data_IF_868331091499
#
_entry.id   IF_868331091499
#
_cell.length_a   1.000
_cell.length_b   1.000
_cell.length_c   1.000
_cell.angle_alpha   90.00
_cell.angle_beta   90.00
_cell.angle_gamma   90.00
#
_symmetry.space_group_name_H-M   'P 1'
#
loop_
_entity.id
_entity.type
_entity.pdbx_description
1 polymer ?
#
# COMPACT_ATOMS: atom_id res chain seq x y z
N UNK A 1 -29.81 36.57 -6.38
CA UNK A 1 -29.03 36.45 -6.78
C UNK A 1 -28.38 35.31 -7.16
N UNK A 2 -28.15 34.23 -7.91
CA UNK A 2 -27.87 32.82 -7.92
C UNK A 2 -26.74 32.64 -8.15
N UNK A 3 -25.88 31.78 -7.51
CA UNK A 3 -24.75 31.42 -7.36
C UNK A 3 -24.75 30.38 -8.06
N UNK A 4 -23.82 30.33 -9.62
CA UNK A 4 -23.77 29.87 -10.34
C UNK A 4 -22.88 28.62 -9.90
N UNK A 5 -22.59 27.64 -9.91
CA UNK A 5 -20.95 27.11 -9.78
C UNK A 5 -20.66 27.02 -10.82
N UNK A 6 -19.41 27.29 -10.46
CA UNK A 6 -17.92 28.15 -11.68
C UNK A 6 -17.55 26.55 -12.38
N UNK A 7 -18.06 26.79 -13.27
CA UNK A 7 -17.95 25.45 -14.30
C UNK A 7 -16.40 24.91 -15.03
N UNK A 8 -15.48 25.33 -14.20
CA UNK A 8 -13.97 25.70 -13.80
C UNK A 8 -13.47 24.87 -13.03
N UNK A 9 -13.20 23.64 -12.82
CA UNK A 9 -12.82 22.75 -11.82
C UNK A 9 -11.86 22.55 -12.58
N UNK A 10 -10.28 22.83 -13.39
CA UNK A 10 -9.15 22.53 -13.56
C UNK A 10 -8.61 21.38 -12.56
N UNK A 11 -8.93 20.08 -13.14
CA UNK A 11 -8.40 18.66 -12.25
C UNK A 11 -8.45 18.99 -10.97
N UNK A 12 -9.58 18.82 -9.86
CA UNK A 12 -9.25 19.42 -7.84
C UNK A 12 -7.95 18.46 -7.73
N UNK A 13 -6.98 19.65 -7.13
CA UNK A 13 -5.48 19.21 -6.73
C UNK A 13 -5.88 18.28 -5.59
N UNK A 14 -6.81 18.13 -4.77
CA UNK A 14 -6.46 17.02 -3.69
C UNK A 14 -7.25 16.12 -4.37
N UNK A 15 -7.66 15.68 -5.46
CA UNK A 15 -7.86 14.26 -6.08
C UNK A 15 -7.25 13.92 -6.39
N UNK A 16 -6.92 15.13 -7.58
CA UNK A 16 -4.79 14.54 -8.12
C UNK A 16 -3.95 14.14 -7.12
N UNK A 17 -3.55 14.27 -5.59
CA UNK A 17 -2.90 14.12 -4.63
C UNK A 17 -3.23 12.65 -3.93
N UNK A 18 -4.51 12.07 -3.91
CA UNK A 18 -5.27 10.78 -3.68
C UNK A 18 -4.53 10.15 -4.65
N UNK A 19 -5.28 10.43 -5.40
CA UNK A 19 -4.46 9.34 -7.16
C UNK A 19 -3.22 8.92 -6.96
N UNK A 20 -2.28 9.52 -6.47
CA UNK A 20 -0.69 9.70 -6.60
C UNK A 20 -0.15 8.63 -5.16
N UNK A 21 -0.98 9.52 -4.22
CA UNK A 21 -0.85 8.24 -2.67
C UNK A 21 -0.97 7.07 -2.93
N UNK A 22 -2.69 6.98 -3.80
CA UNK A 22 -3.22 5.42 -3.96
C UNK A 22 -2.04 4.80 -4.87
N UNK A 23 -1.44 5.45 -5.85
CA UNK A 23 -0.39 4.48 -6.52
C UNK A 23 0.96 4.16 -6.23
N UNK A 24 1.08 5.05 -4.75
CA UNK A 24 2.51 4.53 -4.09
C UNK A 24 1.61 3.54 -2.99
N UNK A 25 0.81 3.72 -2.79
CA UNK A 25 0.40 2.64 -1.49
C UNK A 25 0.27 1.28 -2.42
N UNK A 26 -0.15 1.76 -3.72
CA UNK A 26 -0.39 0.04 -4.65
C UNK A 26 1.32 -0.43 -4.57
N UNK A 27 2.03 0.42 -5.36
CA UNK A 27 3.79 0.08 -5.31
C UNK A 27 3.86 -0.82 -3.92
N UNK A 28 3.88 0.01 -2.92
CA UNK A 28 4.40 -0.40 -1.05
C UNK A 28 3.88 -1.70 -1.05
N UNK A 29 2.27 -2.04 -1.19
CA UNK A 29 1.63 -3.07 -0.91
C UNK A 29 2.46 -4.39 -1.87
N UNK A 30 2.47 -4.15 -2.88
CA UNK A 30 3.39 -5.31 -4.00
C UNK A 30 4.25 -5.46 -3.66
N UNK A 31 5.63 -4.54 -3.44
CA UNK A 31 6.90 -4.79 -2.57
C UNK A 31 6.78 -5.81 -1.35
N UNK A 32 6.03 -4.94 -0.58
CA UNK A 32 5.75 -5.99 0.83
C UNK A 32 4.89 -6.79 0.66
N UNK A 33 4.35 -7.66 -0.12
CA UNK A 33 3.98 -8.91 -0.57
C UNK A 33 4.91 -9.60 -1.10
N UNK A 34 6.08 -8.86 -1.93
CA UNK A 34 6.92 -9.40 -2.71
C UNK A 34 7.85 -10.10 -1.28
N UNK A 35 8.46 -9.03 -0.36
CA UNK A 35 9.21 -9.44 0.56
C UNK A 35 8.69 -10.62 1.49
N UNK A 36 7.19 -10.71 1.52
CA UNK A 36 6.43 -11.86 2.63
C UNK A 36 6.98 -13.06 1.64
N UNK A 37 6.55 -13.01 0.66
CA UNK A 37 6.56 -14.62 -0.63
C UNK A 37 8.48 -14.92 -0.62
N UNK A 38 9.44 -13.88 -0.43
CA UNK A 38 10.37 -14.23 -0.62
C UNK A 38 10.97 -14.87 0.95
N UNK A 39 10.42 -13.97 2.15
CA UNK A 39 10.88 -14.64 3.14
C UNK A 39 10.30 -16.24 3.75
N UNK A 40 8.79 -16.35 3.40
CA UNK A 40 8.20 -17.88 3.21
C UNK A 40 9.19 -18.83 2.15
N UNK A 41 9.71 -18.05 1.08
CA UNK A 41 10.54 -19.23 0.51
C UNK A 41 11.83 -19.49 0.76
N UNK A 42 12.42 -18.11 1.30
CA UNK A 42 14.11 -18.54 2.33
C UNK A 42 13.90 -19.55 3.70
N UNK A 43 11.94 -19.30 4.47
CA UNK A 43 11.92 -20.25 4.95
C UNK A 43 11.51 -21.43 5.01
N UNK A 44 10.97 -21.85 3.60
CA UNK A 44 10.63 -23.29 3.36
C UNK A 44 12.07 -23.57 3.02
N UNK A 45 12.96 -22.72 2.50
CA UNK A 45 14.68 -23.44 1.72
C UNK A 45 15.29 -24.13 3.41
N UNK A 46 15.45 -22.78 3.94
CA UNK A 46 15.98 -23.14 5.55
C UNK A 46 15.67 -24.28 5.94
N UNK A 47 14.14 -24.36 6.29
CA UNK A 47 13.49 -25.57 6.97
C UNK A 47 13.90 -27.43 6.23
N UNK A 48 14.37 -26.84 5.03
CA UNK A 48 14.56 -28.49 4.70
C UNK A 48 16.48 -28.72 4.25
N UNK A 49 17.76 -27.52 4.75
CA UNK A 49 18.80 -27.76 4.28
C UNK A 49 19.16 -27.68 5.78
N UNK A 50 18.10 -27.22 6.38
CA UNK A 50 18.65 -27.18 8.14
C UNK A 50 18.51 -25.40 8.71
N UNK A 51 18.53 -25.12 9.79
CA UNK A 51 18.52 -23.55 10.20
C UNK A 51 20.00 -23.30 11.21
N UNK A 52 20.31 -22.38 9.95
CA UNK A 52 21.46 -21.80 10.85
C UNK A 52 21.28 -20.23 11.08
N UNK A 53 21.70 -19.59 12.48
CA UNK A 53 21.72 -18.41 12.41
C UNK A 53 21.52 -17.68 11.14
N UNK A 54 22.93 -17.07 10.20
CA UNK A 54 22.24 -17.01 8.97
C UNK A 54 21.11 -16.95 8.37
N UNK A 55 20.83 -18.09 7.97
CA UNK A 55 19.52 -18.71 7.61
C UNK A 55 18.03 -18.08 8.19
N UNK A 56 18.20 -17.78 9.59
CA UNK A 56 16.73 -17.11 10.54
C UNK A 56 17.11 -15.39 10.26
N UNK A 57 18.63 -14.88 10.13
CA UNK A 57 18.52 -13.29 9.59
C UNK A 57 18.28 -12.86 8.56
N UNK A 58 18.22 -14.11 7.39
CA UNK A 58 18.10 -14.00 6.08
C UNK A 58 16.30 -13.59 5.62
N UNK A 59 15.86 -14.78 6.77
CA UNK A 59 14.32 -14.61 6.77
C UNK A 59 13.60 -13.32 7.27
N UNK A 60 14.22 -13.04 8.70
CA UNK A 60 13.47 -12.32 9.62
C UNK A 60 13.72 -11.14 8.69
N UNK A 61 14.69 -10.50 8.46
CA UNK A 61 15.31 -9.08 7.56
C UNK A 61 13.78 -8.73 6.40
N UNK A 62 13.69 -9.98 5.33
CA UNK A 62 12.58 -9.66 4.88
C UNK A 62 11.14 -9.49 5.49
N UNK A 63 11.06 -10.70 5.97
CA UNK A 63 9.61 -10.62 7.28
C UNK A 63 9.16 -9.84 8.12
N UNK A 64 10.19 -9.05 8.19
CA UNK A 64 10.33 -7.44 9.00
C UNK A 64 9.97 -6.47 8.48
N UNK A 65 10.82 -6.03 7.12
CA UNK A 65 10.21 -5.45 5.95
C UNK A 65 8.96 -5.56 5.83
N UNK A 66 8.54 -6.94 5.12
CA UNK A 66 7.49 -6.67 4.79
C UNK A 66 5.87 -6.56 5.11
N UNK A 67 6.09 -6.47 6.98
CA UNK A 67 5.84 -6.02 8.11
C UNK A 67 5.25 -4.20 7.74
N UNK A 68 6.84 -3.99 7.79
CA UNK A 68 6.56 -2.01 8.22
C UNK A 68 6.11 -1.92 6.67
N UNK A 69 6.55 -2.34 5.48
CA UNK A 69 5.72 -1.88 4.35
C UNK A 69 3.96 -2.01 3.94
N UNK A 70 3.80 -3.56 4.71
CA UNK A 70 2.34 -3.55 4.15
C UNK A 70 1.12 -2.56 5.02
N UNK A 71 1.83 -2.84 6.77
CA UNK A 71 0.93 -2.43 7.56
C UNK A 71 0.29 -0.84 7.47
N UNK A 72 1.04 0.04 6.51
CA UNK A 72 1.23 1.88 6.63
C UNK A 72 0.45 1.87 5.20
N UNK A 73 1.16 0.98 4.63
CA UNK A 73 0.21 0.91 3.05
C UNK A 73 -1.31 0.25 2.92
N UNK A 74 -1.36 -0.59 3.66
CA UNK A 74 -2.69 -1.02 3.36
C UNK A 74 -4.03 -0.21 3.95
N UNK A 75 -3.49 0.76 5.57
CA UNK A 75 -4.31 1.91 6.01
C UNK A 75 -4.30 2.92 5.43
N UNK A 76 -3.12 3.61 4.20
CA UNK A 76 -3.59 4.53 3.58
C UNK A 76 -4.46 4.28 1.87
N UNK A 77 -4.54 2.72 1.93
CA UNK A 77 -5.36 2.70 0.70
C UNK A 77 -7.22 2.55 1.39
N UNK A 78 -6.90 1.79 2.13
CA UNK A 78 -8.31 1.65 2.52
C UNK A 78 -8.80 3.35 3.08
N UNK A 79 -8.36 4.53 3.30
CA UNK A 79 -8.61 5.77 3.34
C UNK A 79 -8.81 6.41 2.26
N UNK A 80 -7.77 5.76 1.53
CA UNK A 80 -8.20 6.72 -0.28
C UNK A 80 -9.30 6.17 -0.68
N UNK A 81 -9.20 4.56 -0.61
CA UNK A 81 -10.77 4.41 -0.96
C UNK A 81 -12.25 4.76 -0.35
N UNK A 82 -12.38 5.17 1.07
CA UNK A 82 -13.09 5.47 1.78
C UNK A 82 -12.92 6.83 1.44
N UNK A 83 -12.49 7.50 0.86
CA UNK A 83 -12.58 9.22 0.51
C UNK A 83 -12.96 9.37 -1.14
N UNK A 84 -12.99 7.97 -1.69
CA UNK A 84 -13.44 8.05 -3.08
C UNK A 84 -14.97 7.53 -3.16
N UNK A 85 -14.81 6.95 -2.16
CA UNK A 85 -16.15 6.74 -1.72
C UNK A 85 -17.40 7.16 -1.55
N UNK A 86 -16.87 8.20 -0.07
CA UNK A 86 -18.02 9.72 0.26
C UNK A 86 -17.65 10.65 -0.76
N UNK A 87 -16.54 10.67 -1.58
CA UNK A 87 -16.91 11.53 -3.13
C UNK A 87 -18.25 11.56 -4.21
N UNK A 88 -18.39 10.04 -4.32
CA UNK A 88 -19.07 9.60 -5.32
C UNK A 88 -20.88 9.49 -4.80
N UNK A 89 -20.62 9.00 -3.43
CA UNK A 89 -22.12 9.09 -2.67
C UNK A 89 -22.43 10.67 -2.72
N UNK A 90 -21.39 11.54 -2.38
CA UNK A 90 -22.10 13.01 -2.33
C UNK A 90 -22.20 13.91 -3.93
N UNK A 91 -22.16 12.91 -5.04
CA UNK A 91 -22.39 13.19 -6.30
C UNK A 91 -21.34 14.32 -7.03
N UNK A 92 -19.54 14.26 -6.02
CA UNK A 92 -18.73 14.76 -6.87
C UNK A 92 -17.76 14.05 -7.61
#
# INVERSE_FOLDING_TARGET
MAHRPDTDDPVDPVRARRARVAGWTLLANRIGYLFLALAMALFVIAFVIGFTPAMATLVLVPLIASFVLLAPSIVLGYAVKAAERDDRERGL
#
